data_IF_243526241550
#
_entry.id   IF_243526241550
#
_cell.length_a   1.000
_cell.length_b   1.000
_cell.length_c   1.000
_cell.angle_alpha   90.00
_cell.angle_beta   90.00
_cell.angle_gamma   90.00
#
_symmetry.space_group_name_H-M   'P 1'
#
loop_
_entity.id
_entity.type
_entity.pdbx_description
1 polymer ?
#
# COMPACT_ATOMS: atom_id res chain seq x y z
N UNK A 1 8.35 10.26 -11.46
CA UNK A 1 6.81 9.60 -12.50
C UNK A 1 7.55 8.37 -13.22
N UNK A 2 6.43 7.08 -12.66
CA UNK A 2 6.71 5.65 -13.67
C UNK A 2 6.13 5.82 -15.15
N UNK A 3 6.64 5.65 -15.80
CA UNK A 3 6.03 5.37 -17.30
C UNK A 3 4.67 4.72 -17.21
N UNK A 4 4.33 3.78 -16.27
CA UNK A 4 3.28 3.41 -15.81
C UNK A 4 1.72 4.26 -15.77
N UNK A 5 2.12 5.45 -14.74
CA UNK A 5 0.82 6.41 -14.35
C UNK A 5 1.13 7.36 -16.00
N UNK A 6 1.85 7.14 -16.60
CA UNK A 6 1.37 7.85 -18.08
C UNK A 6 0.55 7.69 -18.72
N UNK A 7 0.86 6.45 -19.20
CA UNK A 7 0.22 5.16 -19.95
C UNK A 7 -1.45 4.75 -19.96
N UNK A 8 -1.49 4.86 -18.32
CA UNK A 8 -2.49 3.78 -17.86
C UNK A 8 -3.33 4.90 -17.12
N UNK A 9 -5.02 5.14 -17.43
CA UNK A 9 -4.87 5.73 -16.32
C UNK A 9 -5.65 5.55 -14.84
N UNK A 10 -6.42 5.95 -14.13
CA UNK A 10 -6.57 5.84 -12.71
C UNK A 10 -7.37 4.22 -12.59
N UNK A 11 -8.52 3.95 -13.58
CA UNK A 11 -8.89 2.90 -13.58
C UNK A 11 -8.31 1.66 -14.14
N UNK A 12 -7.36 2.20 -14.87
CA UNK A 12 -6.69 0.74 -15.28
C UNK A 12 -5.65 0.38 -14.68
N UNK A 13 -4.75 1.69 -14.02
CA UNK A 13 -3.81 1.52 -13.05
C UNK A 13 -4.39 0.62 -11.77
N UNK A 14 -5.52 1.12 -11.42
CA UNK A 14 -6.13 -0.23 -10.23
C UNK A 14 -6.02 -1.39 -10.62
N UNK A 15 -7.19 -1.50 -11.82
CA UNK A 15 -7.34 -2.44 -12.54
C UNK A 15 -5.84 -3.90 -12.52
N UNK A 16 -5.13 -3.89 -12.72
CA UNK A 16 -3.37 -3.84 -13.20
C UNK A 16 -2.85 -3.94 -11.83
N UNK A 17 -2.90 -3.38 -10.85
CA UNK A 17 -2.60 -3.37 -9.67
C UNK A 17 -3.48 -4.86 -9.06
N UNK A 18 -4.80 -4.86 -9.16
CA UNK A 18 -5.05 -5.53 -8.63
C UNK A 18 -4.59 -6.92 -9.24
N UNK A 19 -4.75 -7.08 -10.28
CA UNK A 19 -4.21 -8.13 -10.85
C UNK A 19 -3.01 -8.91 -10.52
N UNK A 20 -2.49 -7.96 -10.32
CA UNK A 20 -0.79 -8.02 -9.43
C UNK A 20 -0.97 -8.70 -8.41
N UNK A 21 -1.95 -7.80 -7.58
CA UNK A 21 -1.81 -8.11 -6.04
C UNK A 21 -2.67 -9.67 -5.88
N UNK A 22 -3.49 -10.07 -6.73
CA UNK A 22 -4.34 -11.45 -6.94
C UNK A 22 -2.84 -12.43 -6.85
N UNK A 23 -2.15 -12.13 -7.64
CA UNK A 23 -1.09 -13.18 -8.31
C UNK A 23 -0.43 -13.16 -7.67
N UNK A 24 0.10 -12.66 -6.05
CA UNK A 24 0.94 -12.47 -5.19
C UNK A 24 0.64 -13.17 -3.70
N UNK A 25 -0.66 -12.53 -3.56
CA UNK A 25 -1.15 -12.31 -2.39
C UNK A 25 -2.54 -14.02 -2.15
N UNK A 26 -2.18 -14.43 -0.92
CA UNK A 26 -3.31 -15.66 -0.58
C UNK A 26 -4.67 -14.95 -0.87
N UNK A 27 -5.64 -16.37 -0.80
CA UNK A 27 -7.22 -15.90 -0.61
C UNK A 27 -7.54 -15.08 0.62
N UNK A 28 -7.02 -15.76 1.54
CA UNK A 28 -7.08 -15.11 3.12
C UNK A 28 -6.84 -13.69 2.90
N UNK A 29 -5.34 -13.22 2.31
CA UNK A 29 -4.63 -11.91 2.86
C UNK A 29 -5.33 -10.74 1.87
N UNK A 30 -5.86 -11.75 0.13
CA UNK A 30 -6.57 -10.68 -0.58
C UNK A 30 -8.11 -10.33 0.46
N UNK A 31 -8.70 -11.27 1.66
CA UNK A 31 -10.44 -10.92 2.56
C UNK A 31 -9.74 -9.63 3.18
N UNK A 32 -8.51 -9.31 3.31
CA UNK A 32 -8.28 -7.98 4.68
C UNK A 32 -6.45 -7.78 4.29
N UNK A 33 -7.14 -6.21 2.97
CA UNK A 33 -5.99 -5.92 2.42
C UNK A 33 -6.45 -4.58 2.68
N UNK A 34 -5.60 -3.57 2.27
CA UNK A 34 -5.63 -2.40 2.18
C UNK A 34 -4.91 -1.92 0.92
N UNK A 35 -5.34 -1.43 -0.21
CA UNK A 35 -4.26 -0.61 -1.01
C UNK A 35 -4.34 1.37 -0.66
N UNK A 36 -3.14 1.41 -0.75
CA UNK A 36 -3.00 3.12 -0.65
C UNK A 36 -1.99 3.67 -1.59
N UNK A 37 -1.60 4.53 -2.09
CA UNK A 37 -0.77 5.26 -2.40
C UNK A 37 0.13 6.46 -2.24
N UNK A 38 0.99 6.33 -2.38
CA UNK A 38 1.92 7.66 -1.22
C UNK A 38 1.79 8.72 -2.29
N UNK A 39 2.21 9.82 -1.91
CA UNK A 39 2.49 11.55 -2.40
C UNK A 39 3.51 10.73 -4.05
N UNK A 40 4.24 10.38 -3.65
CA UNK A 40 5.09 9.53 -4.86
C UNK A 40 4.25 8.92 -5.78
N UNK A 41 2.80 8.53 -5.71
CA UNK A 41 2.14 7.61 -6.52
C UNK A 41 3.34 6.44 -6.58
N UNK A 42 3.42 5.91 -4.96
CA UNK A 42 4.09 4.68 -5.35
C UNK A 42 3.32 4.04 -4.89
N UNK A 43 2.24 2.62 -5.15
CA UNK A 43 1.07 1.76 -4.94
C UNK A 43 1.68 1.48 -3.42
N UNK A 44 1.09 0.79 -2.57
CA UNK A 44 1.59 0.48 -1.29
C UNK A 44 0.36 -0.82 -0.73
N UNK A 45 0.53 -2.19 -0.69
CA UNK A 45 -0.16 -3.08 -0.16
C UNK A 45 -0.22 -3.68 1.01
N UNK A 46 -1.04 -3.18 1.70
CA UNK A 46 -0.91 -3.33 3.33
C UNK A 46 -1.65 -4.81 3.49
N UNK A 47 -1.88 -5.52 4.32
CA UNK A 47 -2.11 -6.93 4.62
C UNK A 47 -1.25 -7.63 6.21
N UNK A 48 -2.08 -8.73 5.89
CA UNK A 48 -2.23 -9.14 7.72
C UNK A 48 -0.62 -9.03 7.71
N UNK A 49 0.51 -10.52 6.97
CA UNK A 49 1.71 -10.29 6.91
C UNK A 49 2.52 -9.13 7.16
N UNK A 50 2.05 -8.05 7.15
CA UNK A 50 3.54 -6.81 6.30
C UNK A 50 2.74 -6.02 5.11
N UNK A 51 3.51 -5.02 4.81
CA UNK A 51 3.35 -4.27 3.77
C UNK A 51 4.34 -4.99 2.34
N UNK A 52 3.71 -4.49 1.43
CA UNK A 52 4.34 -4.87 0.18
C UNK A 52 4.34 -3.32 -0.75
N UNK A 53 5.23 -2.72 -1.19
CA UNK A 53 5.39 -1.77 -1.77
C UNK A 53 5.29 -2.50 -3.36
N UNK A 54 4.55 -2.12 -4.27
CA UNK A 54 4.86 -2.12 -5.81
C UNK A 54 5.27 -1.41 -6.30
N UNK A 55 6.21 -1.57 -7.13
CA UNK A 55 7.15 -0.69 -8.28
C UNK A 55 6.86 -1.38 -9.77
N UNK A 56 5.34 -0.40 -9.93
CA UNK A 56 4.66 -0.86 -11.38
C UNK A 56 5.87 -0.34 -12.55
N UNK A 57 5.92 -0.99 -13.48
CA UNK A 57 6.09 -0.93 -14.68
C UNK A 57 4.81 -1.07 -16.09
N UNK A 58 5.73 -0.74 -17.20
CA UNK A 58 4.71 -0.79 -18.36
C UNK A 58 4.15 -1.90 -18.68
N UNK A 59 5.27 -3.31 -18.50
CA UNK A 59 4.43 -4.71 -18.29
C UNK A 59 4.39 -5.28 -17.24
N UNK A 60 2.93 -6.22 -16.63
CA UNK A 60 2.95 -6.56 -15.39
C UNK A 60 4.04 -7.55 -15.08
N UNK A 61 4.89 -8.21 -16.09
CA UNK A 61 5.49 -9.24 -15.62
C UNK A 61 7.41 -8.69 -15.24
N UNK A 62 7.10 -7.51 -15.51
CA UNK A 62 8.09 -6.38 -15.05
C UNK A 62 7.71 -5.75 -13.87
N UNK A 63 6.73 -6.27 -13.23
CA UNK A 63 6.34 -5.97 -11.74
C UNK A 63 7.13 -6.18 -10.61
N UNK A 64 8.05 -5.43 -10.24
CA UNK A 64 8.72 -5.94 -8.98
C UNK A 64 7.92 -5.30 -7.52
N UNK A 65 8.10 -5.89 -6.66
CA UNK A 65 7.33 -5.60 -5.42
C UNK A 65 9.29 -5.99 -3.63
N UNK A 66 8.59 -4.81 -3.26
CA UNK A 66 9.36 -5.03 -2.29
C UNK A 66 8.49 -5.26 -0.88
N UNK A 67 8.95 -6.46 -0.45
CA UNK A 67 7.72 -7.07 0.97
C UNK A 67 8.83 -6.67 2.54
N UNK A 68 7.94 -5.46 3.54
CA UNK A 68 8.04 -5.35 5.02
C UNK A 68 7.38 -6.07 5.75
N UNK A 69 7.76 -7.34 6.31
CA UNK A 69 7.39 -7.80 7.63
C UNK A 69 6.55 -6.93 8.66
N UNK A 70 5.45 -6.77 9.29
CA UNK A 70 4.61 -5.94 10.17
C UNK A 70 5.59 -5.54 11.63
N UNK A 71 6.62 -6.29 11.95
CA UNK A 71 7.22 -6.24 13.08
C UNK A 71 8.18 -5.45 12.57
N UNK A 72 8.33 -4.90 11.86
CA UNK A 72 9.74 -3.88 10.84
C UNK A 72 9.31 -2.67 9.98
N UNK A 73 7.58 -2.29 10.72
CA UNK A 73 7.31 -0.91 10.15
C UNK A 73 6.49 -0.10 11.21
N UNK A 74 6.85 0.97 11.63
CA UNK A 74 5.50 1.80 12.84
C UNK A 74 4.88 3.19 11.75
N UNK A 75 4.01 3.13 12.18
CA UNK A 75 2.51 3.49 11.72
C UNK A 75 2.71 4.70 12.60
N UNK A 76 2.77 6.42 11.96
CA UNK A 76 2.59 7.58 12.65
C UNK A 76 1.75 8.48 11.94
N UNK A 77 0.89 9.04 12.67
CA UNK A 77 -0.10 9.81 11.98
C UNK A 77 0.39 11.36 12.43
N UNK A 78 -0.17 12.09 11.72
CA UNK A 78 0.54 13.67 11.77
C UNK A 78 -0.82 14.79 10.96
N UNK A 79 -1.66 14.98 11.80
CA UNK A 79 -3.10 15.91 11.35
C UNK A 79 -3.01 14.82 10.01
N UNK A 80 -3.25 15.59 8.80
CA UNK A 80 -3.67 15.05 7.24
C UNK A 80 -2.62 14.14 6.98
N UNK A 81 -1.89 13.84 7.41
CA UNK A 81 -1.06 13.01 6.85
C UNK A 81 -0.39 11.64 7.97
N UNK A 82 -0.13 10.79 7.22
CA UNK A 82 -0.06 9.22 7.28
C UNK A 82 2.09 8.93 7.20
N UNK A 83 2.63 8.88 8.31
CA UNK A 83 3.65 8.45 7.86
C UNK A 83 4.07 6.60 8.14
N UNK A 84 4.24 6.24 7.29
CA UNK A 84 4.95 4.49 7.54
C UNK A 84 6.26 4.57 7.98
N UNK A 85 6.87 4.26 8.71
CA UNK A 85 8.48 4.11 8.49
C UNK A 85 8.65 2.45 8.72
N UNK A 86 9.36 2.64 7.36
CA UNK A 86 9.97 1.12 7.30
C UNK A 86 11.51 1.05 7.83
N UNK A 87 12.01 0.01 7.51
CA UNK A 87 13.19 -0.29 8.03
C UNK A 87 14.66 0.64 6.90
N UNK A 88 14.00 0.95 5.47
CA UNK A 88 14.75 1.38 4.46
C UNK A 88 14.18 2.51 4.13
N UNK A 89 12.85 3.04 4.00
CA UNK A 89 12.85 4.10 3.68
C UNK A 89 11.66 4.38 4.39
N UNK A 90 10.76 5.96 4.19
CA UNK A 90 9.44 5.95 4.61
C UNK A 90 8.56 6.23 3.75
N UNK A 91 7.60 5.87 4.20
CA UNK A 91 5.90 6.69 3.18
C UNK A 91 5.44 7.60 3.56
N UNK A 92 5.12 8.45 2.61
CA UNK A 92 4.02 9.64 3.28
C UNK A 92 2.96 9.63 2.25
N UNK A 93 1.52 9.55 3.34
CA UNK A 93 0.72 8.99 2.56
C UNK A 93 -0.33 10.84 2.76
N UNK A 94 -0.85 11.48 1.87
CA UNK A 94 -1.86 12.75 1.97
C UNK A 94 -2.76 12.35 2.38
N UNK A 95 -4.06 13.15 2.99
CA UNK A 95 -5.87 12.75 2.23
C UNK A 95 -5.89 14.21 2.68
N UNK A 96 -6.83 14.05 2.21
CA UNK A 96 -7.70 15.66 2.09
C UNK A 96 -8.65 16.32 3.47
N UNK A 97 -9.02 15.04 4.40
CA UNK A 97 -9.65 14.94 5.28
C UNK A 97 -8.74 14.19 6.52
N UNK A 98 -8.54 14.69 7.92
CA UNK A 98 -7.96 14.24 9.15
C UNK A 98 -8.91 13.27 9.28
N UNK A 99 -10.32 13.10 9.35
CA UNK A 99 -10.89 12.04 9.39
C UNK A 99 -10.74 10.88 8.44
N UNK A 100 -10.10 10.86 7.19
CA UNK A 100 -9.78 9.76 6.57
C UNK A 100 -8.66 9.26 7.22
N UNK A 101 -7.63 10.19 7.26
CA UNK A 101 -6.21 9.55 7.68
C UNK A 101 -6.49 9.06 8.95
N UNK A 102 -7.23 9.55 9.96
CA UNK A 102 -7.37 8.85 11.15
C UNK A 102 -8.38 6.95 10.93
N UNK A 103 -9.13 7.35 9.64
CA UNK A 103 -9.87 6.01 9.70
C UNK A 103 -8.73 5.06 8.84
N UNK A 104 -8.16 5.28 8.15
CA UNK A 104 -6.92 4.64 7.53
C UNK A 104 -5.59 4.18 8.62
N UNK A 105 -5.51 5.13 9.76
CA UNK A 105 -4.64 4.53 10.96
C UNK A 105 -5.02 3.54 11.31
N UNK A 106 -6.62 3.43 12.06
CA UNK A 106 -7.26 2.68 12.45
C UNK A 106 -7.56 1.22 11.74
N UNK A 107 -7.83 1.22 10.38
CA UNK A 107 -8.15 0.19 9.51
C UNK A 107 -6.32 -0.54 9.64
N UNK A 108 -5.48 -0.08 9.34
CA UNK A 108 -4.34 -0.60 9.32
C UNK A 108 -3.68 -1.16 10.93
N UNK A 109 -4.04 -0.55 12.25
CA UNK A 109 -3.70 -1.12 13.76
C UNK A 109 -4.68 -2.48 13.56
N UNK A 110 -6.21 -2.24 13.46
CA UNK A 110 -6.88 -3.36 13.27
C UNK A 110 -6.52 -4.59 12.47
N UNK A 111 -6.51 -4.10 11.36
CA UNK A 111 -5.45 -5.64 10.15
C UNK A 111 -4.17 -5.72 10.76
N UNK A 112 -3.32 -5.52 11.73
CA UNK A 112 -2.37 -5.84 12.24
C UNK A 112 -2.32 -6.75 13.74
N UNK A 113 -3.34 -6.47 14.22
CA UNK A 113 -3.97 -6.74 15.71
C UNK A 113 -5.08 -7.61 15.68
N UNK A 114 -5.32 -8.01 14.68
CA UNK A 114 -6.40 -9.15 14.30
C UNK A 114 -6.08 -10.62 13.98
N UNK A 115 -4.65 -10.66 14.18
CA UNK A 115 -3.86 -12.60 13.66
C UNK A 115 -3.54 -12.39 15.02
N UNK A 116 -4.94 -13.61 15.19
CA UNK A 116 -4.49 -14.62 16.66
C UNK A 116 -3.45 -15.57 16.31
#
# INVERSE_FOLDING_TARGET
MSEFNQVFNQAQQFLILQAYIDSQLSAEELMNFTLLETMDNLPVVFYSAGVMLIQPDIDLDQFTHKFYPRDSMAVQRKEHELEIVLPTQKLLFHFDEISEAEQVENDLIYLYSNIE
#
